data_IF_541345583326
#
_entry.id   IF_541345583326
#
_cell.length_a   1.000
_cell.length_b   1.000
_cell.length_c   1.000
_cell.angle_alpha   90.00
_cell.angle_beta   90.00
_cell.angle_gamma   90.00
#
_symmetry.space_group_name_H-M   'P 1'
#
loop_
_entity.id
_entity.type
_entity.pdbx_description
1 polymer ?
#
# COMPACT_ATOMS: atom_id res chain seq x y z
N UNK A 1 -15.16 27.10 17.75
CA UNK A 1 -15.20 28.22 16.10
C UNK A 1 -14.56 27.41 15.21
N UNK A 2 -15.21 26.71 14.39
CA UNK A 2 -14.48 26.23 13.72
C UNK A 2 -13.49 27.12 12.39
N UNK A 3 -12.11 27.65 12.62
CA UNK A 3 -11.45 27.96 11.63
C UNK A 3 -11.49 26.90 10.74
N UNK A 4 -12.24 26.85 9.63
CA UNK A 4 -12.06 26.09 8.32
C UNK A 4 -11.10 26.88 7.74
N UNK A 5 -9.86 26.31 7.79
CA UNK A 5 -8.56 26.40 6.89
C UNK A 5 -8.81 26.23 5.72
N UNK A 6 -8.27 26.64 4.72
CA UNK A 6 -8.57 26.44 3.37
C UNK A 6 -7.52 24.42 3.38
N UNK A 7 -8.19 24.48 2.65
CA UNK A 7 -7.68 22.54 2.28
C UNK A 7 -6.57 23.06 1.05
N UNK A 8 -5.16 22.40 1.93
CA UNK A 8 -3.86 22.64 0.86
C UNK A 8 -3.99 21.39 0.07
N UNK A 9 -3.69 22.21 -1.60
CA UNK A 9 -3.83 21.29 -2.76
C UNK A 9 -2.87 21.22 -3.38
N UNK A 10 -2.18 19.89 -3.81
CA UNK A 10 -1.18 20.34 -4.81
C UNK A 10 -1.70 18.91 -6.26
N UNK A 11 -0.91 19.50 -7.04
CA UNK A 11 -0.97 18.59 -8.50
C UNK A 11 0.09 18.08 -8.40
N UNK A 12 -0.08 16.31 -8.47
CA UNK A 12 1.13 15.17 -8.83
C UNK A 12 1.55 14.73 -10.14
N UNK A 13 3.15 15.28 -10.23
CA UNK A 13 3.58 15.08 -11.54
C UNK A 13 3.76 13.11 -11.88
N UNK A 14 3.74 12.73 -13.00
CA UNK A 14 4.22 11.43 -13.41
C UNK A 14 5.79 11.19 -12.82
N UNK A 15 5.71 10.52 -12.02
CA UNK A 15 7.41 10.35 -11.67
C UNK A 15 7.71 9.30 -12.65
N UNK A 16 6.90 7.79 -12.55
CA UNK A 16 7.85 6.97 -13.24
C UNK A 16 6.44 6.40 -13.98
N UNK A 17 7.18 5.90 -15.46
CA UNK A 17 6.15 5.75 -16.06
C UNK A 17 6.50 4.28 -16.52
N UNK A 18 5.40 3.18 -16.97
CA UNK A 18 5.34 1.83 -17.05
C UNK A 18 6.15 1.80 -18.54
N UNK A 19 7.66 0.58 -18.21
CA UNK A 19 7.73 0.28 -19.69
C UNK A 19 6.88 -0.69 -20.64
N UNK A 20 6.08 -1.06 -20.09
CA UNK A 20 4.69 -1.54 -21.25
C UNK A 20 3.57 -1.88 -20.02
N UNK A 21 2.67 -2.17 -21.42
CA UNK A 21 1.08 -1.96 -20.73
C UNK A 21 0.54 -2.93 -19.42
N UNK A 22 1.62 -4.37 -19.57
CA UNK A 22 1.06 -4.99 -18.59
C UNK A 22 1.65 -4.52 -17.08
N UNK A 23 3.07 -3.78 -16.73
CA UNK A 23 3.26 -2.87 -15.65
C UNK A 23 2.50 -1.99 -15.20
N UNK A 24 1.85 -1.77 -16.22
CA UNK A 24 0.84 -0.65 -15.83
C UNK A 24 -0.81 -1.34 -15.32
N UNK A 25 -0.94 -2.45 -15.20
CA UNK A 25 -2.15 -2.84 -14.85
C UNK A 25 -3.14 -2.53 -13.40
N UNK A 26 -1.55 -3.01 -12.59
CA UNK A 26 -2.02 -3.14 -10.97
C UNK A 26 -1.00 -2.89 -10.34
N UNK A 27 0.00 -1.67 -10.25
CA UNK A 27 0.82 -1.19 -9.06
C UNK A 27 -0.04 -1.09 -7.90
N UNK A 28 0.84 -1.90 -7.00
CA UNK A 28 0.15 -1.43 -6.01
C UNK A 28 1.52 -1.28 -4.61
N UNK A 29 1.36 -1.08 -3.60
CA UNK A 29 1.75 -1.53 -2.18
C UNK A 29 3.44 -1.13 -2.65
N UNK A 30 3.47 0.23 -2.80
CA UNK A 30 5.14 1.02 -2.91
C UNK A 30 5.75 0.92 -1.50
N UNK A 31 6.77 0.83 -1.22
CA UNK A 31 7.31 0.77 0.11
C UNK A 31 9.14 1.86 -0.02
N UNK A 32 9.24 2.55 0.34
CA UNK A 32 10.64 3.01 0.57
C UNK A 32 11.40 1.89 1.70
N UNK A 33 12.87 2.13 0.74
CA UNK A 33 14.42 1.10 1.60
C UNK A 33 14.94 1.35 0.62
N UNK A 34 16.50 0.78 1.64
CA UNK A 34 17.63 1.17 0.87
C UNK A 34 18.14 -0.39 0.56
N UNK A 35 18.38 -0.19 -0.53
CA UNK A 35 19.43 -1.53 -1.29
C UNK A 35 20.73 -1.07 -2.11
N UNK A 36 21.73 -2.07 -1.61
CA UNK A 36 23.17 -1.20 -2.21
C UNK A 36 23.73 0.01 -1.48
N UNK A 37 22.88 0.29 -0.33
CA UNK A 37 23.42 1.80 0.54
C UNK A 37 22.80 2.62 -0.37
N UNK A 38 21.71 2.43 -1.71
CA UNK A 38 21.14 3.11 -2.39
C UNK A 38 19.65 3.29 -2.19
N UNK A 39 18.72 4.90 -1.87
CA UNK A 39 17.73 4.57 -1.68
C UNK A 39 16.64 4.32 -2.94
N UNK A 40 15.89 3.26 -2.48
CA UNK A 40 14.77 2.74 -3.32
C UNK A 40 13.29 2.63 -3.53
N UNK A 41 12.45 2.95 -4.29
CA UNK A 41 11.04 2.46 -3.99
C UNK A 41 11.39 1.03 -4.73
N UNK A 42 10.39 0.36 -3.81
CA UNK A 42 10.05 -0.93 -4.07
C UNK A 42 8.35 -1.09 -4.39
N UNK A 43 7.98 -1.60 -5.39
CA UNK A 43 6.31 -1.91 -5.30
C UNK A 43 5.85 -3.08 -6.42
N UNK A 44 4.86 -3.78 -6.01
CA UNK A 44 4.37 -4.56 -6.39
C UNK A 44 3.55 -4.56 -7.63
N UNK A 45 3.44 -5.20 -8.86
CA UNK A 45 2.51 -4.79 -10.25
C UNK A 45 1.83 -6.20 -9.72
N UNK A 46 0.26 -6.03 -9.49
CA UNK A 46 -0.54 -7.30 -8.57
C UNK A 46 -0.71 -8.81 -9.88
N UNK A 47 -1.14 -7.90 -10.77
CA UNK A 47 -1.76 -8.69 -12.09
C UNK A 47 -0.78 -8.28 -13.10
N UNK A 48 -0.22 -8.76 -14.69
CA UNK A 48 0.33 -7.97 -15.61
C UNK A 48 -1.27 -8.19 -16.39
N UNK A 49 -2.50 -8.61 -16.04
CA UNK A 49 -3.60 -8.19 -17.15
C UNK A 49 -4.70 -8.97 -16.63
N UNK A 50 -5.60 -8.62 -16.94
CA UNK A 50 -7.16 -9.19 -16.33
C UNK A 50 -7.57 -10.24 -16.24
N UNK A 51 -6.73 -11.41 -16.80
CA UNK A 51 -6.35 -12.70 -16.87
C UNK A 51 -5.11 -13.54 -16.16
N UNK A 52 -4.23 -12.31 -15.75
CA UNK A 52 -3.03 -13.00 -15.60
C UNK A 52 -3.28 -13.31 -13.85
N UNK A 53 -2.83 -14.95 -13.47
CA UNK A 53 -2.29 -15.70 -12.52
C UNK A 53 -1.07 -15.15 -11.76
N UNK A 54 -0.23 -14.12 -12.04
CA UNK A 54 1.00 -13.54 -11.82
C UNK A 54 0.90 -12.37 -11.78
N UNK A 55 1.66 -11.75 -10.83
CA UNK A 55 2.30 -10.03 -11.22
C UNK A 55 3.83 -10.09 -11.06
N UNK A 56 4.68 -8.74 -10.82
CA UNK A 56 5.95 -8.49 -10.88
C UNK A 56 5.75 -8.04 -9.35
N UNK A 57 7.47 -7.81 -8.93
CA UNK A 57 8.02 -6.83 -8.00
C UNK A 57 8.98 -5.81 -8.74
N UNK A 58 8.88 -4.50 -8.51
CA UNK A 58 9.25 -3.50 -9.48
C UNK A 58 9.89 -2.80 -8.14
N UNK A 59 11.32 -2.34 -8.75
CA UNK A 59 12.29 -1.51 -8.58
C UNK A 59 12.97 -0.40 -8.73
N UNK A 60 13.07 0.89 -8.58
CA UNK A 60 13.27 1.81 -9.46
C UNK A 60 14.51 2.55 -8.06
N UNK A 61 15.41 3.44 -8.39
CA UNK A 61 15.98 4.40 -7.30
C UNK A 61 15.23 5.48 -7.46
N UNK A 62 15.53 6.29 -6.15
CA UNK A 62 14.60 7.80 -5.58
C UNK A 62 15.62 8.95 -6.34
N UNK A 63 16.62 8.99 -6.12
CA UNK A 63 17.42 9.99 -6.93
C UNK A 63 17.34 10.31 -8.38
N UNK A 64 16.61 9.75 -9.48
CA UNK A 64 16.39 10.04 -10.59
C UNK A 64 15.38 10.85 -10.59
N UNK A 65 15.60 12.07 -11.18
CA UNK A 65 14.85 13.45 -11.97
C UNK A 65 14.49 12.57 -13.16
N UNK A 66 13.31 11.49 -13.47
CA UNK A 66 12.91 11.38 -14.92
C UNK A 66 12.91 9.62 -14.68
N UNK A 67 13.12 9.34 -15.90
CA UNK A 67 13.00 7.70 -16.71
C UNK A 67 14.06 7.04 -15.91
N UNK A 68 13.77 6.28 -14.77
CA UNK A 68 14.69 5.35 -13.87
C UNK A 68 14.90 4.38 -14.44
N UNK A 69 15.82 3.80 -14.99
CA UNK A 69 16.08 1.71 -14.92
C UNK A 69 14.90 1.30 -14.26
N UNK A 70 13.91 0.72 -14.63
CA UNK A 70 13.09 -0.12 -13.40
C UNK A 70 13.41 -1.57 -13.52
N UNK A 71 13.85 -2.31 -12.60
CA UNK A 71 13.90 -3.45 -12.32
C UNK A 71 12.59 -4.37 -12.09
N UNK A 72 12.30 -5.16 -12.99
CA UNK A 72 11.61 -6.24 -12.38
C UNK A 72 11.87 -7.90 -12.29
N UNK A 73 11.09 -8.16 -11.67
CA UNK A 73 11.10 -9.13 -11.18
C UNK A 73 9.33 -10.53 -11.07
N UNK A 74 9.68 -11.22 -12.09
CA UNK A 74 8.43 -12.08 -12.11
C UNK A 74 8.11 -12.83 -11.05
N UNK A 75 6.87 -12.86 -10.71
CA UNK A 75 6.08 -13.44 -9.48
C UNK A 75 5.27 -14.68 -9.63
N UNK A 76 6.10 -16.40 -9.08
CA UNK A 76 5.44 -16.90 -9.49
C UNK A 76 3.64 -17.18 -9.09
N UNK A 77 3.13 -16.09 -8.30
CA UNK A 77 1.97 -15.44 -7.78
C UNK A 77 1.58 -14.26 -7.97
N UNK A 78 0.50 -13.95 -7.69
CA UNK A 78 -0.27 -12.55 -7.67
C UNK A 78 0.43 -12.43 -6.41
N UNK A 79 1.96 -10.66 -6.12
CA UNK A 79 1.90 -10.02 -4.84
C UNK A 79 1.24 -9.30 -5.14
N UNK A 80 0.40 -9.50 -3.57
CA UNK A 80 -0.39 -8.36 -2.89
C UNK A 80 0.11 -7.55 -2.54
N UNK A 81 1.55 -7.87 -1.42
CA UNK A 81 2.25 -6.23 -0.95
C UNK A 81 3.73 -6.77 -1.05
N UNK A 82 4.94 -5.92 -0.66
CA UNK A 82 5.56 -6.39 -0.67
C UNK A 82 6.62 -5.38 0.83
N UNK A 83 7.58 -5.94 1.43
CA UNK A 83 7.99 -5.62 2.55
C UNK A 83 9.57 -5.69 2.76
N UNK A 84 10.12 -4.86 2.54
CA UNK A 84 11.57 -4.79 3.39
C UNK A 84 11.81 -5.24 4.51
N UNK A 85 13.34 -6.00 4.31
CA UNK A 85 13.45 -6.75 5.86
C UNK A 85 14.64 -6.27 6.53
N UNK A 86 14.83 -6.64 7.87
CA UNK A 86 16.48 -6.25 8.18
C UNK A 86 17.90 -7.12 7.44
N UNK A 87 17.47 -7.32 6.45
CA UNK A 87 18.84 -8.44 5.41
C UNK A 87 18.88 -7.60 4.47
N UNK A 88 19.42 -6.45 3.69
CA UNK A 88 19.59 -6.18 2.59
C UNK A 88 19.72 -6.97 1.05
N UNK A 89 18.57 -6.50 0.33
CA UNK A 89 18.20 -7.29 -0.64
C UNK A 89 17.36 -8.00 -0.66
N UNK A 90 16.75 -8.37 0.71
CA UNK A 90 15.74 -9.24 1.09
C UNK A 90 14.54 -8.75 1.15
N UNK A 91 12.84 -9.06 0.77
CA UNK A 91 11.89 -8.98 1.25
C UNK A 91 10.93 -9.93 1.40
N UNK A 92 10.25 -9.61 2.10
CA UNK A 92 8.85 -10.40 2.57
C UNK A 92 7.85 -9.84 1.33
N UNK A 93 7.54 -11.34 0.50
CA UNK A 93 5.90 -11.40 -0.27
C UNK A 93 5.04 -11.55 0.42
N UNK A 94 3.88 -11.00 0.26
CA UNK A 94 2.52 -11.19 0.05
C UNK A 94 1.82 -12.18 -1.09
N UNK A 95 2.13 -13.54 -1.61
CA UNK A 95 1.76 -14.18 -2.58
C UNK A 95 0.33 -15.03 -2.15
N UNK A 96 -0.48 -14.88 -3.22
CA UNK A 96 -1.47 -14.95 -3.59
C UNK A 96 -2.29 -15.66 -2.01
N UNK A 97 -1.47 -17.19 -1.65
CA UNK A 97 -2.13 -17.52 0.07
C UNK A 97 -0.99 -17.46 0.86
N UNK A 98 -0.02 -17.54 0.55
CA UNK A 98 1.50 -17.31 1.25
C UNK A 98 2.51 -16.82 1.76
N UNK A 99 3.24 -16.64 2.58
CA UNK A 99 3.87 -15.24 2.56
C UNK A 99 5.35 -16.16 2.38
N UNK A 100 6.18 -15.28 1.41
CA UNK A 100 7.37 -15.99 1.17
C UNK A 100 8.71 -15.11 0.89
N UNK A 101 9.72 -15.10 1.40
CA UNK A 101 10.76 -14.03 1.40
C UNK A 101 11.65 -14.44 -0.56
N UNK A 102 11.55 -13.47 -0.74
CA UNK A 102 12.42 -13.09 -2.34
C UNK A 102 14.07 -12.25 -2.17
N UNK A 103 14.73 -12.88 -2.82
CA UNK A 103 16.36 -12.27 -2.90
C UNK A 103 16.61 -11.84 -3.84
N UNK A 104 16.86 -10.16 -4.30
CA UNK A 104 16.92 -9.08 -5.18
C UNK A 104 17.83 -9.80 -6.12
N UNK A 105 19.12 -10.51 -4.82
CA UNK A 105 20.19 -10.35 -5.85
C UNK A 105 20.33 -11.69 -6.52
N UNK A 106 19.81 -12.99 -5.63
CA UNK A 106 20.15 -14.46 -6.02
C UNK A 106 18.84 -14.47 -7.02
N UNK A 107 18.10 -13.56 -6.95
CA UNK A 107 16.83 -13.99 -7.67
C UNK A 107 15.93 -15.45 -7.32
N UNK A 108 15.61 -15.44 -6.30
CA UNK A 108 15.69 -16.42 -5.41
C UNK A 108 14.05 -16.62 -4.42
N UNK A 109 13.12 -17.39 -4.59
CA UNK A 109 12.31 -16.79 -3.52
C UNK A 109 13.03 -18.46 -2.26
N UNK A 110 11.90 -18.11 -1.43
CA UNK A 110 12.17 -19.27 -0.55
C UNK A 110 11.20 -20.22 -0.02
N UNK A 111 10.85 -21.09 0.11
CA UNK A 111 10.07 -21.50 0.82
C UNK A 111 8.85 -20.83 1.15
N UNK A 112 7.62 -21.23 1.42
CA UNK A 112 7.17 -20.36 2.50
C UNK A 112 6.78 -20.33 3.44
N UNK A 113 7.22 -19.30 4.02
CA UNK A 113 7.35 -19.05 5.66
C UNK A 113 5.89 -20.07 6.17
N UNK A 114 4.64 -19.19 5.40
CA UNK A 114 3.40 -19.74 5.67
C UNK A 114 2.42 -19.53 4.77
N UNK A 115 1.59 -20.77 5.16
CA UNK A 115 -0.09 -21.03 4.28
C UNK A 115 -0.96 -19.93 4.93
N UNK A 116 -1.68 -19.40 4.19
CA UNK A 116 -3.42 -19.52 4.79
C UNK A 116 -4.14 -20.68 5.13
N UNK A 117 -4.61 -20.64 6.12
CA UNK A 117 -5.47 -21.97 6.58
C UNK A 117 -6.80 -21.53 5.95
N UNK A 118 -7.01 -22.85 5.34
CA UNK A 118 -8.22 -22.79 4.11
C UNK A 118 -8.76 -21.35 3.57
N UNK A 119 -7.65 -21.38 2.48
CA UNK A 119 -8.17 -20.13 1.96
C UNK A 119 -9.32 -20.63 0.72
N UNK A 120 -10.34 -19.27 0.32
CA UNK A 120 -10.88 -19.82 -0.47
C UNK A 120 -10.21 -19.14 -2.19
N UNK A 121 -10.66 -20.33 -3.28
CA UNK A 121 -10.06 -20.54 -4.12
C UNK A 121 -10.32 -18.86 -5.39
N UNK A 122 -10.86 -18.31 -4.87
CA UNK A 122 -11.37 -16.93 -5.38
C UNK A 122 -11.08 -15.90 -4.31
N UNK A 123 -10.42 -15.73 -3.37
CA UNK A 123 -9.68 -14.68 -3.09
C UNK A 123 -7.76 -14.75 -3.14
N UNK A 124 -7.52 -13.88 -2.66
CA UNK A 124 -5.98 -13.24 -3.16
C UNK A 124 -5.37 -12.58 -2.02
N UNK A 125 -4.23 -12.64 -1.22
CA UNK A 125 -3.72 -12.02 -0.21
C UNK A 125 -3.97 -10.96 -0.95
N UNK A 126 -3.84 -9.48 -0.62
CA UNK A 126 -4.00 -7.77 -1.12
C UNK A 126 -3.08 -7.18 -0.45
N UNK A 127 -3.28 -6.05 0.51
CA UNK A 127 -2.64 -4.91 1.08
C UNK A 127 -1.95 -4.85 2.36
N UNK A 128 -1.07 -5.26 3.02
CA UNK A 128 -0.38 -5.62 4.00
C UNK A 128 0.75 -4.79 4.64
N UNK A 129 0.81 -5.08 5.64
CA UNK A 129 1.69 -3.51 6.75
C UNK A 129 2.16 -3.98 7.82
N UNK A 130 3.75 -4.00 7.89
CA UNK A 130 4.16 -4.47 9.28
C UNK A 130 4.26 -3.87 10.29
N UNK A 131 4.31 -4.20 12.01
CA UNK A 131 4.17 -3.07 13.07
C UNK A 131 5.95 -1.97 13.25
N UNK A 132 5.72 -1.36 13.43
CA UNK A 132 6.57 -0.36 13.93
C UNK A 132 8.39 -0.95 14.15
N UNK A 133 7.64 -2.19 14.87
CA UNK A 133 8.76 -3.10 16.01
C UNK A 133 9.41 -3.61 14.52
N UNK A 134 8.63 -3.96 13.80
CA UNK A 134 8.76 -4.87 12.66
C UNK A 134 8.63 -6.37 13.08
N UNK A 135 7.77 -6.27 13.91
CA UNK A 135 7.74 -8.20 14.77
C UNK A 135 6.52 -8.85 14.26
N UNK A 136 5.94 -8.11 13.83
CA UNK A 136 4.42 -8.50 12.91
C UNK A 136 3.79 -8.11 11.79
N UNK A 137 3.51 -8.67 11.12
CA UNK A 137 2.67 -8.15 9.77
C UNK A 137 1.44 -8.57 10.11
N UNK A 138 0.35 -7.08 9.64
CA UNK A 138 -0.82 -7.72 9.12
C UNK A 138 -1.26 -7.43 8.10
N UNK A 139 -2.13 -8.64 7.26
CA UNK A 139 -2.50 -8.39 5.52
C UNK A 139 -3.35 -9.03 5.85
N UNK A 140 -4.51 -8.43 4.86
CA UNK A 140 -5.85 -9.05 4.37
C UNK A 140 -5.86 -9.90 3.10
N UNK A 141 -6.65 -10.66 2.69
CA UNK A 141 -7.14 -10.80 1.22
C UNK A 141 -8.83 -10.12 0.47
N UNK A 142 -8.69 -9.77 -0.52
CA UNK A 142 -9.81 -9.91 -1.15
C UNK A 142 -10.18 -10.69 -2.10
N UNK A 143 -11.58 -10.71 -2.28
CA UNK A 143 -12.18 -11.57 -3.44
C UNK A 143 -11.85 -11.15 -4.81
N UNK A 144 -11.69 -11.63 -5.50
CA UNK A 144 -11.12 -11.62 -7.31
C UNK A 144 -12.36 -11.02 -7.61
N UNK A 145 -13.03 -11.16 -7.35
CA UNK A 145 -14.53 -10.40 -8.15
C UNK A 145 -15.19 -9.51 -7.22
N UNK A 146 -14.74 -9.01 -6.41
CA UNK A 146 -14.93 -7.54 -5.47
C UNK A 146 -16.85 -7.63 -5.34
N UNK A 147 -17.11 -9.11 -5.17
CA UNK A 147 -18.29 -8.86 -4.45
C UNK A 147 -18.86 -9.70 -3.90
N UNK A 148 -18.22 -10.80 -2.76
CA UNK A 148 -18.53 -11.22 -1.99
C UNK A 148 -17.52 -10.96 -0.63
N UNK A 149 -18.29 -11.24 1.05
CA UNK A 149 -17.13 -10.91 2.06
C UNK A 149 -16.15 -12.62 2.12
N UNK A 150 -15.51 -12.44 1.34
CA UNK A 150 -14.76 -14.10 1.00
C UNK A 150 -13.69 -13.68 1.89
N UNK A 151 -12.60 -12.37 2.21
CA UNK A 151 -11.75 -12.08 2.62
C UNK A 151 -11.86 -11.95 4.31
N UNK A 152 -10.45 -12.59 4.64
CA UNK A 152 -9.93 -12.31 6.16
C UNK A 152 -8.97 -11.38 6.50
N UNK A 153 -8.55 -10.81 7.61
CA UNK A 153 -7.46 -9.48 8.43
C UNK A 153 -6.65 -10.88 9.20
N UNK A 154 -5.33 -11.10 9.03
CA UNK A 154 -4.58 -11.95 9.31
C UNK A 154 -3.42 -11.10 10.07
N UNK A 155 -3.48 -11.51 10.91
CA UNK A 155 -1.63 -11.50 11.58
C UNK A 155 -0.13 -12.45 11.60
N UNK A 156 1.00 -12.37 11.18
CA UNK A 156 2.12 -12.92 11.15
C UNK A 156 2.67 -12.84 12.32
N UNK A 157 2.81 -13.09 13.41
CA UNK A 157 4.25 -13.17 14.12
C UNK A 157 5.39 -13.36 13.41
N UNK A 158 6.43 -13.04 13.58
CA UNK A 158 7.45 -13.14 12.41
C UNK A 158 8.49 -14.15 13.13
N UNK A 159 8.66 -13.39 14.42
CA UNK A 159 9.56 -14.20 15.44
C UNK A 159 9.23 -15.60 15.57
N UNK A 160 8.03 -15.83 16.27
CA UNK A 160 7.29 -17.22 16.52
C UNK A 160 6.99 -18.41 15.26
N UNK A 161 7.10 -17.46 14.22
CA UNK A 161 6.45 -17.78 12.53
C UNK A 161 4.55 -18.65 12.89
N UNK A 162 4.15 -17.34 13.30
CA UNK A 162 2.77 -17.74 14.02
C UNK A 162 1.84 -17.13 13.10
N UNK A 163 0.40 -17.64 12.37
CA UNK A 163 -0.08 -17.31 11.63
C UNK A 163 -1.58 -16.71 12.56
N UNK A 164 -2.95 -15.87 12.78
CA UNK A 164 -3.85 -15.91 12.94
C UNK A 164 -4.71 -15.01 12.47
N UNK A 165 -6.12 -15.74 12.15
CA UNK A 165 -6.93 -14.83 11.56
C UNK A 165 -7.78 -13.71 12.72
N UNK A 166 -7.62 -12.58 12.58
CA UNK A 166 -7.74 -11.34 13.47
C UNK A 166 -9.77 -11.13 12.87
N UNK A 167 -9.74 -11.40 11.86
CA UNK A 167 -11.08 -10.80 11.39
C UNK A 167 -11.26 -11.84 10.11
N UNK A 168 -12.97 -12.35 9.82
CA UNK A 168 -12.97 -12.79 8.70
C UNK A 168 -14.39 -11.61 8.04
N UNK A 169 -14.84 -12.02 6.71
CA UNK A 169 -15.44 -11.25 6.13
C UNK A 169 -15.77 -10.19 5.49
N UNK A 170 -14.55 -10.01 5.22
CA UNK A 170 -13.77 -8.91 4.10
C UNK A 170 -14.02 -9.17 3.11
N UNK A 171 -14.52 -7.87 2.27
CA UNK A 171 -14.41 -7.70 0.83
C UNK A 171 -13.40 -7.45 0.18
N UNK A 172 -12.42 -6.60 0.39
CA UNK A 172 -11.08 -6.23 -0.23
C UNK A 172 -10.79 -5.32 1.14
N UNK A 173 -9.58 -6.43 1.52
CA UNK A 173 -8.86 -5.69 2.50
C UNK A 173 -7.51 -5.18 2.12
N UNK A 174 -8.01 -3.75 2.30
CA UNK A 174 -6.72 -2.94 1.94
C UNK A 174 -6.04 -1.89 2.65
N UNK A 175 -5.79 -0.39 2.30
CA UNK A 175 -4.87 0.23 3.14
C UNK A 175 -4.96 -0.20 4.68
N UNK A 176 -3.93 -0.24 5.33
CA UNK A 176 -3.35 -0.49 6.80
C UNK A 176 -2.54 0.54 6.70
N UNK A 177 -2.73 1.17 8.37
CA UNK A 177 -1.89 1.71 9.55
C UNK A 177 -1.49 1.02 9.97
N UNK A 178 -0.68 0.68 11.12
CA UNK A 178 -0.61 0.33 12.53
C UNK A 178 0.62 1.03 13.16
N UNK A 179 0.07 1.76 14.56
CA UNK A 179 1.11 2.31 15.52
C UNK A 179 1.03 2.34 16.70
N UNK A 180 1.93 2.33 17.62
CA UNK A 180 1.85 2.66 18.32
C UNK A 180 1.20 3.52 19.41
N UNK A 181 0.04 3.43 20.41
CA UNK A 181 -0.12 4.53 20.48
C UNK A 181 -0.41 3.99 22.44
N UNK A 182 -0.66 5.22 23.42
CA UNK A 182 -0.34 4.93 24.45
C UNK A 182 -1.04 3.88 24.94
N UNK A 183 -2.30 3.84 24.94
CA UNK A 183 -2.90 2.49 25.34
C UNK A 183 -2.79 0.77 24.22
N UNK A 184 -1.34 1.06 23.64
CA UNK A 184 -0.84 -0.19 22.76
C UNK A 184 -0.89 -0.18 21.36
N UNK A 185 -0.66 -0.92 20.70
CA UNK A 185 -1.00 -1.39 18.79
C UNK A 185 -2.31 -1.06 18.90
N UNK A 186 -2.19 -0.22 17.49
CA UNK A 186 -3.38 0.30 17.03
C UNK A 186 -3.35 -0.22 15.34
N UNK A 187 -4.46 -0.61 15.39
CA UNK A 187 -4.42 -0.92 13.62
C UNK A 187 -5.52 -0.29 13.36
N UNK A 188 -4.95 0.99 12.32
CA UNK A 188 -6.27 1.24 11.37
C UNK A 188 -6.42 0.81 9.77
N UNK A 189 -7.61 -0.19 9.67
CA UNK A 189 -7.66 -0.73 8.24
C UNK A 189 -8.89 -0.58 7.56
N UNK A 190 -8.75 -0.71 6.10
CA UNK A 190 -9.42 -0.51 4.92
C UNK A 190 -10.20 -1.49 4.46
N UNK A 191 -11.88 -1.83 4.79
CA UNK A 191 -12.30 -2.66 4.12
C UNK A 191 -13.13 -1.71 2.91
N UNK A 192 -12.70 -2.03 1.54
CA UNK A 192 -12.88 -0.89 0.54
C UNK A 192 -14.22 -0.90 0.35
N UNK A 193 -14.83 -1.47 0.49
CA UNK A 193 -16.67 -1.54 0.14
C UNK A 193 -17.48 -1.06 1.06
N UNK A 194 -16.88 -1.00 2.47
CA UNK A 194 -17.31 -0.16 3.33
C UNK A 194 -17.27 0.99 3.55
N UNK A 195 -16.23 1.41 2.85
CA UNK A 195 -15.88 3.16 2.79
C UNK A 195 -15.46 3.77 4.43
N UNK A 196 -14.86 2.97 4.96
CA UNK A 196 -14.41 2.77 6.19
C UNK A 196 -13.20 2.94 6.78
N UNK A 197 -12.30 3.83 7.43
CA UNK A 197 -11.01 3.69 8.50
C UNK A 197 -11.53 3.22 9.32
N UNK A 198 -11.50 1.74 9.59
CA UNK A 198 -12.13 1.42 11.30
C UNK A 198 -10.60 1.09 12.01
N UNK A 199 -10.90 1.53 13.11
CA UNK A 199 -9.91 1.41 14.43
C UNK A 199 -10.27 0.07 14.89
N UNK A 200 -9.03 -0.86 15.56
CA UNK A 200 -8.58 -1.95 16.54
C UNK A 200 -7.45 -1.60 17.57
N UNK A 201 -7.85 -2.13 18.75
CA UNK A 201 -7.20 -2.36 19.39
C UNK A 201 -6.48 -3.46 19.31
N UNK A 202 -4.79 -3.64 18.67
CA UNK A 202 -4.25 -5.18 18.02
C UNK A 202 -3.27 -5.67 19.34
N UNK A 203 -3.70 -7.05 19.61
CA UNK A 203 -3.21 -7.45 20.55
C UNK A 203 -2.35 -8.62 19.75
N UNK A 204 -0.86 -8.14 19.33
CA UNK A 204 -0.73 -9.44 18.88
C UNK A 204 0.05 -10.38 19.49
N UNK A 205 0.36 -10.68 20.59
CA UNK A 205 0.61 -11.62 21.55
C UNK A 205 -0.52 -12.80 21.37
N UNK A 206 -1.91 -12.03 21.80
CA UNK A 206 -3.15 -12.72 21.90
C UNK A 206 -3.30 -13.10 20.58
N UNK A 207 -3.04 -12.09 19.04
CA UNK A 207 -3.05 -12.88 18.01
C UNK A 207 -4.54 -11.98 17.73
N UNK A 208 -4.85 -11.04 18.23
CA UNK A 208 -6.78 -10.93 18.10
C UNK A 208 -6.53 -9.00 17.89
N UNK A 209 -7.81 -8.68 17.04
CA UNK A 209 -8.03 -7.54 17.20
C UNK A 209 -9.40 -6.89 17.21
N UNK A 210 -9.58 -6.25 18.14
CA UNK A 210 -10.60 -5.71 19.05
C UNK A 210 -11.41 -4.88 18.11
N UNK A 211 -12.27 -4.43 17.34
CA UNK A 211 -12.83 -3.20 16.99
C UNK A 211 -13.29 -2.22 17.88
N UNK A 212 -12.82 -0.72 17.98
CA UNK A 212 -13.26 0.16 18.63
C UNK A 212 -14.32 0.70 18.32
N UNK A 213 -14.18 1.40 17.27
CA UNK A 213 -14.64 2.66 16.56
C UNK A 213 -14.70 3.09 14.97
N UNK A 214 -15.30 3.72 14.16
CA UNK A 214 -14.85 4.24 13.09
C UNK A 214 -13.99 5.74 12.55
N UNK A 215 -12.64 5.82 12.79
CA UNK A 215 -11.74 6.45 12.92
C UNK A 215 -12.19 7.45 12.24
N UNK A 216 -12.57 6.92 10.25
CA UNK A 216 -12.96 8.07 9.14
C UNK A 216 -14.35 7.39 8.22
N UNK A 217 -15.40 8.06 8.38
CA UNK A 217 -16.12 7.66 7.35
C UNK A 217 -16.23 8.49 6.43
N UNK A 218 -16.12 7.68 5.10
CA UNK A 218 -16.04 8.00 3.81
C UNK A 218 -16.94 7.91 2.55
N UNK A 219 -18.37 7.39 3.17
CA UNK A 219 -19.40 7.00 2.16
C UNK A 219 -20.09 8.40 1.61
N UNK A 220 -19.48 9.34 2.05
CA UNK A 220 -19.56 10.83 0.61
C UNK A 220 -18.94 11.27 0.45
N UNK A 221 -17.75 10.27 -0.31
CA UNK A 221 -16.84 10.29 -1.11
C UNK A 221 -17.43 9.09 -2.43
N UNK A 222 -17.12 9.64 -3.40
CA UNK A 222 -17.57 9.05 -4.62
C UNK A 222 -16.93 7.90 -5.00
N UNK A 223 -15.11 8.16 -4.66
CA UNK A 223 -14.04 7.16 -5.08
C UNK A 223 -14.31 6.43 -4.04
N UNK A 224 -13.37 5.39 -4.23
CA UNK A 224 -13.02 4.20 -3.03
C UNK A 224 -12.00 3.67 -2.44
N UNK A 225 -11.99 3.54 -1.43
CA UNK A 225 -10.42 4.19 -0.43
C UNK A 225 -10.16 3.10 -0.43
N UNK A 226 -8.65 3.39 -0.81
CA UNK A 226 -7.81 2.45 -1.32
C UNK A 226 -6.59 2.13 -0.63
N UNK A 227 -4.83 1.36 -1.12
CA UNK A 227 -4.26 2.23 0.04
C UNK A 227 -3.90 3.23 1.12
N UNK A 228 -3.82 3.09 2.48
CA UNK A 228 -3.36 4.10 3.23
C UNK A 228 -2.27 4.15 3.49
N UNK A 229 -1.46 4.68 3.96
CA UNK A 229 -0.42 5.11 4.68
C UNK A 229 -0.29 5.94 5.96
N UNK A 230 0.28 5.90 6.80
CA UNK A 230 1.05 6.87 7.87
C UNK A 230 1.79 8.81 7.44
N UNK A 231 1.33 9.39 7.83
CA UNK A 231 1.50 10.57 7.55
C UNK A 231 2.17 11.13 8.65
N UNK A 232 2.04 11.16 10.00
CA UNK A 232 2.18 11.90 10.87
C UNK A 232 1.48 10.49 12.51
N UNK A 233 1.79 11.31 13.56
CA UNK A 233 1.18 10.61 15.00
C UNK A 233 -0.27 10.76 14.57
N UNK A 234 -0.61 11.77 13.97
CA UNK A 234 -1.95 11.92 13.91
C UNK A 234 -3.17 11.76 12.76
N UNK A 235 -1.96 12.04 11.75
CA UNK A 235 -3.07 11.66 10.33
C UNK A 235 -2.38 10.68 9.62
N UNK A 236 -3.17 10.31 8.14
CA UNK A 236 -3.23 9.32 7.48
C UNK A 236 -3.57 9.86 5.91
N UNK A 237 -2.65 9.73 4.93
CA UNK A 237 -3.08 9.64 3.76
C UNK A 237 -3.65 8.56 3.62
N UNK A 238 -4.64 8.92 2.41
CA UNK A 238 -5.56 7.76 1.54
C UNK A 238 -5.86 8.10 -0.07
N UNK A 239 -4.71 7.18 -0.42
CA UNK A 239 -5.67 6.94 -2.54
C UNK A 239 -7.14 6.58 -2.51
N UNK A 240 -7.41 7.20 -3.15
CA UNK A 240 -9.14 6.93 -3.74
C UNK A 240 -8.89 6.10 -5.41
N UNK A 241 -9.63 5.37 -5.43
CA UNK A 241 -9.96 4.41 -6.58
C UNK A 241 -11.08 4.75 -7.06
N UNK A 242 -11.11 5.74 -8.21
CA UNK A 242 -12.42 5.63 -9.01
C UNK A 242 -12.53 4.86 -10.08
N UNK A 243 -13.66 4.03 -10.22
CA UNK A 243 -13.75 2.89 -11.26
C UNK A 243 -14.33 3.39 -12.68
N UNK A 244 -15.05 4.60 -12.39
CA UNK A 244 -15.73 5.47 -13.61
C UNK A 244 -14.72 6.09 -14.57
N UNK A 245 -15.86 6.99 -15.66
CA UNK A 245 -14.87 7.81 -16.45
C UNK A 245 -15.10 9.04 -16.36
N UNK A 246 -13.48 9.55 -15.47
CA UNK A 246 -12.89 10.34 -14.89
C UNK A 246 -11.72 10.96 -15.49
N UNK A 247 -10.96 11.59 -15.44
CA UNK A 247 -9.78 12.46 -16.04
C UNK A 247 -8.28 12.63 -14.94
N UNK A 248 -9.25 12.72 -14.18
CA UNK A 248 -8.33 13.39 -12.37
C UNK A 248 -8.41 12.12 -11.42
N UNK A 249 -7.58 11.46 -10.95
CA UNK A 249 -7.74 11.24 -9.42
C UNK A 249 -7.40 11.41 -8.35
N UNK A 250 -7.03 11.56 -6.72
CA UNK A 250 -7.15 11.88 -5.73
C UNK A 250 -6.54 11.05 -4.70
N UNK A 251 -5.47 11.58 -4.02
CA UNK A 251 -5.46 11.26 -2.58
C UNK A 251 -5.17 11.84 -1.76
N UNK A 252 -5.84 11.97 -0.61
CA UNK A 252 -6.44 12.97 0.98
C UNK A 252 -5.51 12.10 2.13
N UNK A 253 -4.89 13.50 2.35
CA UNK A 253 -4.76 13.55 4.23
C UNK A 253 -5.86 13.74 5.04
N UNK A 254 -6.07 13.01 5.74
CA UNK A 254 -6.78 13.05 6.89
C UNK A 254 -6.85 13.11 8.22
N UNK A 255 -6.62 14.38 9.35
CA UNK A 255 -6.54 14.29 10.24
C UNK A 255 -7.32 13.14 11.13
N UNK A 256 -6.97 12.45 11.76
CA UNK A 256 -7.77 11.31 12.79
C UNK A 256 -8.63 11.77 13.94
N UNK A 257 -8.30 13.28 14.55
CA UNK A 257 -8.80 13.46 15.80
C UNK A 257 -10.05 14.75 15.34
N UNK A 258 -9.60 15.38 14.66
CA UNK A 258 -11.18 16.26 13.70
C UNK A 258 -11.67 15.94 12.45
N UNK A 259 -11.12 14.69 11.84
CA UNK A 259 -11.67 13.60 10.71
C UNK A 259 -11.92 14.16 9.86
N UNK A 260 -11.13 15.41 9.57
CA UNK A 260 -11.47 16.37 8.33
C UNK A 260 -10.36 16.06 7.04
N UNK A 261 -10.34 16.59 6.45
CA UNK A 261 -9.49 16.50 5.22
C UNK A 261 -8.39 17.29 5.16
N UNK A 262 -7.12 17.58 5.23
CA UNK A 262 -6.28 18.79 5.58
C UNK A 262 -5.40 18.94 4.47
N UNK A 263 -5.27 17.90 3.49
CA UNK A 263 -4.32 18.16 2.08
C UNK A 263 -4.52 17.16 1.21
N UNK A 264 -5.23 17.66 -0.05
CA UNK A 264 -5.48 16.51 -1.19
C UNK A 264 -4.34 16.88 -2.41
N UNK A 265 -4.30 15.93 -2.91
CA UNK A 265 -3.35 15.64 -4.26
C UNK A 265 -4.35 15.58 -5.10
N UNK A 266 -4.29 15.89 -6.40
CA UNK A 266 -4.98 16.18 -7.84
C UNK A 266 -3.65 14.95 -8.59
N UNK A 267 -4.04 14.07 -9.14
CA UNK A 267 -3.37 13.50 -9.79
C UNK A 267 -4.11 13.25 -11.38
N UNK A 268 -3.35 14.12 -12.38
CA UNK A 268 -3.78 13.86 -13.56
C UNK A 268 -4.08 12.90 -14.68
N UNK A 269 -4.82 12.64 -15.07
CA UNK A 269 -4.84 11.58 -16.49
C UNK A 269 -5.17 10.56 -15.43
N UNK A 270 -5.35 10.13 -14.45
CA UNK A 270 -5.22 8.81 -13.82
C UNK A 270 -6.13 8.58 -12.52
N UNK A 271 -7.42 8.49 -12.84
CA UNK A 271 -8.58 8.44 -11.94
C UNK A 271 -8.21 7.26 -10.57
N UNK A 272 -7.54 6.08 -10.85
CA UNK A 272 -7.37 4.80 -10.09
C UNK A 272 -6.19 4.94 -9.16
N UNK A 273 -6.11 5.79 -8.03
CA UNK A 273 -4.76 5.90 -7.05
C UNK A 273 -5.05 4.79 -6.37
N UNK A 274 -3.99 4.13 -5.76
CA UNK A 274 -4.32 2.42 -5.71
C UNK A 274 -3.76 3.19 -4.29
N UNK A 275 -2.25 3.09 -3.97
CA UNK A 275 -1.47 3.35 -2.58
C UNK A 275 -0.21 4.94 -2.51
N UNK A 276 -0.60 5.76 -1.40
CA UNK A 276 0.49 6.18 -0.89
C UNK A 276 1.66 6.00 -0.70
N UNK A 277 3.04 6.58 -0.41
CA UNK A 277 4.22 6.39 0.00
C UNK A 277 4.27 7.81 0.19
N UNK A 278 4.81 7.91 1.86
CA UNK A 278 5.95 9.20 1.76
C UNK A 278 7.46 8.81 1.77
N UNK A 279 8.11 9.65 1.13
CA UNK A 279 9.26 9.31 0.51
C UNK A 279 10.20 10.21 2.05
N UNK A 280 11.22 10.29 2.55
CA UNK A 280 11.94 11.09 3.51
C UNK A 280 12.65 11.80 2.65
N UNK A 281 13.14 12.73 3.07
CA UNK A 281 13.84 13.75 2.77
C UNK A 281 15.13 13.65 2.13
N UNK A 282 15.75 13.31 1.16
CA UNK A 282 16.53 13.15 0.29
C UNK A 282 18.21 12.93 0.72
N UNK A 283 19.09 11.93 1.30
CA UNK A 283 20.60 12.01 0.95
C UNK A 283 21.68 11.29 0.02
N UNK A 284 22.40 12.33 0.06
CA UNK A 284 22.75 13.38 0.88
C UNK A 284 21.99 14.68 0.24
N UNK A 285 22.12 15.54 0.92
CA UNK A 285 20.75 16.75 1.44
C UNK A 285 20.62 17.53 -0.23
N UNK A 286 19.89 16.76 -1.28
CA UNK A 286 19.21 17.44 -2.27
C UNK A 286 17.34 17.95 -1.77
N UNK A 287 16.99 17.84 -0.52
CA UNK A 287 15.56 18.10 -1.18
C UNK A 287 15.51 17.49 0.74
N UNK A 288 14.54 19.04 1.00
CA UNK A 288 14.53 19.82 2.25
C UNK A 288 13.05 19.26 3.22
N UNK A 289 12.03 18.37 1.95
CA UNK A 289 11.10 18.02 2.71
C UNK A 289 11.05 16.73 2.08
N UNK A 290 9.63 15.90 2.86
CA UNK A 290 8.83 14.49 2.54
C UNK A 290 8.32 14.74 0.92
N UNK A 291 8.27 13.96 0.54
CA UNK A 291 7.23 13.74 -0.98
C UNK A 291 6.65 12.72 -1.14
N UNK A 292 4.84 12.93 -1.26
CA UNK A 292 4.02 11.70 -1.61
C UNK A 292 4.70 10.89 -3.18
N UNK A 293 4.27 9.93 -2.93
CA UNK A 293 4.45 9.05 -4.21
C UNK A 293 3.28 8.30 -4.19
N UNK A 294 2.67 7.94 -5.13
CA UNK A 294 1.71 7.53 -5.77
C UNK A 294 1.11 6.52 -6.61
N UNK A 295 1.05 5.33 -6.23
CA UNK A 295 1.00 3.87 -7.22
C UNK A 295 -0.47 4.99 -7.71
N UNK A 296 -0.73 3.92 -9.22
CA UNK A 296 -1.76 4.45 -9.93
C UNK A 296 -2.18 2.57 -10.77
N UNK A 297 -3.34 2.50 -11.21
CA UNK A 297 -3.64 1.08 -11.92
C UNK A 297 -4.47 1.68 -13.52
N UNK A 298 -4.46 1.15 -14.11
CA UNK A 298 -5.46 0.65 -15.20
C UNK A 298 -6.34 -0.38 -15.41
N UNK A 299 -6.50 -1.35 -14.26
CA UNK A 299 -7.12 -2.37 -13.84
C UNK A 299 -8.28 -2.18 -14.32
N UNK A 300 -9.09 -3.10 -15.33
CA UNK A 300 -10.49 -2.91 -15.75
C UNK A 300 -10.57 -1.19 -16.42
N UNK A 301 -10.08 -0.82 -17.01
CA UNK A 301 -10.49 0.29 -17.28
C UNK A 301 -10.49 -0.02 -19.21
N UNK A 302 -11.78 0.44 -19.53
CA UNK A 302 -12.22 0.10 -20.89
C UNK A 302 -11.07 1.23 -21.57
N UNK A 303 -11.15 0.89 -23.28
CA UNK A 303 -9.95 0.85 -23.82
C UNK A 303 -9.83 2.67 -24.04
N UNK A 304 -11.65 2.68 -24.58
CA UNK A 304 -12.06 4.30 -24.41
C UNK A 304 -11.58 5.24 -23.20
N UNK A 305 -11.84 4.68 -22.36
CA UNK A 305 -10.90 5.54 -20.76
C UNK A 305 -9.95 5.09 -20.73
N UNK A 306 -9.06 4.42 -21.07
CA UNK A 306 -7.64 4.40 -20.96
C UNK A 306 -7.40 5.17 -22.03
N UNK A 307 -7.41 5.67 -22.95
CA UNK A 307 -7.07 6.74 -23.91
C UNK A 307 -7.47 8.07 -23.48
N UNK A 308 -8.14 8.78 -22.52
CA UNK A 308 -8.10 9.66 -21.93
C UNK A 308 -7.82 9.74 -20.78
N UNK A 309 -7.11 8.74 -20.30
CA UNK A 309 -6.60 8.75 -19.07
C UNK A 309 -4.95 8.35 -19.23
N UNK A 310 -4.12 9.00 -20.50
CA UNK A 310 -3.12 8.16 -20.42
C UNK A 310 -1.80 7.85 -19.40
N UNK A 311 -1.88 8.39 -18.40
CA UNK A 311 -1.16 8.40 -17.09
C UNK A 311 -1.99 7.21 -16.14
N UNK A 312 -3.08 6.43 -16.41
CA UNK A 312 -2.75 5.46 -15.91
C UNK A 312 -2.23 4.04 -15.61
N UNK A 313 -1.65 3.46 -14.71
CA UNK A 313 -0.56 2.37 -14.27
C UNK A 313 0.37 3.47 -13.98
N UNK A 314 0.63 4.62 -14.52
CA UNK A 314 1.80 5.61 -13.92
C UNK A 314 2.06 4.92 -11.81
N UNK A 315 3.48 5.60 -11.83
CA UNK A 315 3.28 6.39 -10.42
C UNK A 315 3.57 7.85 -10.47
N UNK A 316 3.31 8.45 -9.21
CA UNK A 316 3.05 9.95 -9.46
C UNK A 316 4.28 10.24 -8.05
N UNK A 317 4.66 11.44 -8.36
CA UNK A 317 5.28 11.92 -7.50
C UNK A 317 4.60 13.49 -6.96
N UNK A 318 4.43 14.04 -5.72
CA UNK A 318 3.72 15.52 -5.49
C UNK A 318 4.69 15.98 -4.20
N UNK A 319 4.70 17.06 -3.94
CA UNK A 319 5.03 18.12 -2.39
C UNK A 319 4.12 17.76 -1.95
N UNK A 320 4.48 17.99 -0.15
CA UNK A 320 3.76 17.95 0.37
C UNK A 320 3.99 18.89 1.77
N UNK A 321 2.66 19.43 2.32
CA UNK A 321 3.21 20.39 3.82
C UNK A 321 4.09 19.37 4.69
N UNK A 322 4.09 18.37 4.81
CA UNK A 322 4.92 17.71 5.74
C UNK A 322 6.05 17.72 5.37
N UNK A 323 7.13 18.18 6.57
CA UNK A 323 8.78 18.07 6.49
C UNK A 323 9.26 17.06 6.67
N UNK A 324 8.79 16.01 7.00
CA UNK A 324 9.25 14.58 7.23
C UNK A 324 8.44 13.59 7.07
N UNK A 325 8.82 12.58 6.43
CA UNK A 325 7.86 11.30 6.35
C UNK A 325 8.59 10.44 7.56
N UNK A 326 6.68 9.37 8.29
CA UNK A 326 7.36 8.08 9.15
C UNK A 326 8.72 7.59 9.11
N UNK A 327 9.70 6.76 9.84
CA UNK A 327 10.84 6.22 9.49
C UNK A 327 10.22 5.07 9.11
N UNK A 328 10.56 4.42 7.73
CA UNK A 328 9.96 3.01 7.01
C UNK A 328 10.09 2.14 8.23
N UNK A 329 8.78 1.07 8.42
CA UNK A 329 9.11 0.11 9.30
C UNK A 329 9.66 -1.30 8.60
N UNK A 330 10.40 -1.99 8.99
CA UNK A 330 11.12 -3.44 7.89
C UNK A 330 10.75 -4.43 8.84
N UNK A 331 10.55 -5.36 8.38
CA UNK A 331 10.31 -7.02 8.86
C UNK A 331 12.02 -7.23 9.28
N UNK A 332 11.30 -7.50 10.56
CA UNK A 332 12.75 -7.93 11.32
C UNK A 332 12.43 -9.80 11.40
N UNK A 333 13.44 -10.37 10.93
CA UNK A 333 13.40 -12.17 10.47
C UNK A 333 14.10 -12.38 11.66
N UNK A 334 14.93 -11.96 12.29
CA UNK A 334 15.81 -12.25 13.73
C UNK A 334 16.70 -13.14 13.27
N UNK A 335 17.88 -13.52 13.93
CA UNK A 335 18.59 -14.11 13.42
C UNK A 335 18.47 -15.77 13.68
N UNK A 336 19.11 -16.25 12.17
CA UNK A 336 18.23 -17.07 11.42
C UNK A 336 18.88 -18.39 11.67
#
# INVERSE_FOLDING_TARGET
>A
MSTGGAVQRWVAQVWQRPASEQDAFLPEGPRFFRWHGREAVIWVNIQTGREADRGRLMVAATEAEGPVEVLSFDCPGRPGFVLPTDRDGVVLVGLDHCLCLFDLEKRLWSSPLVHLPRPHPRTTINDGEVTPDGRAIVFGTKDLLFREPLGCLYLYDVPQRRLHVLAEGQTCSNGKVIRQEAEGWMLYDIDTPTRQVRRYRLDIAGGRAQFLDVALDLHGWEEFPDGMCAADEQSVIIAFYHPGDRDVGRAVRFDLESREAVEEWEVPFSPRVTCPLLLPPSSPPGRERARLILTTADEGMPPEVRQRNPNAGCLFQAPTSLPTAPEPAVVRLGEG
#
